data_IF_349635933021
#
_entry.id   IF_349635933021
#
_cell.length_a   1.000
_cell.length_b   1.000
_cell.length_c   1.000
_cell.angle_alpha   90.00
_cell.angle_beta   90.00
_cell.angle_gamma   90.00
#
_symmetry.space_group_name_H-M   'P 1'
#
loop_
_entity.id
_entity.type
_entity.pdbx_description
1 polymer ?
#
# COMPACT_ATOMS: atom_id res chain seq x y z
N UNK A 1 17.49 -18.70 7.90
CA UNK A 1 18.39 -18.35 6.34
C UNK A 1 19.34 -17.40 6.49
N UNK A 2 20.59 -17.61 5.57
CA UNK A 2 21.44 -16.27 5.72
C UNK A 2 21.70 -16.10 3.72
N UNK A 3 21.71 -14.63 3.43
CA UNK A 3 21.90 -14.55 2.05
C UNK A 3 23.35 -14.47 1.92
N UNK A 4 23.28 -14.77 0.45
CA UNK A 4 24.98 -15.60 0.14
C UNK A 4 25.32 -14.71 -1.16
N UNK A 5 26.22 -13.60 -1.03
CA UNK A 5 26.58 -12.92 -2.30
C UNK A 5 28.17 -13.82 -2.86
N UNK A 6 28.38 -13.39 -4.14
CA UNK A 6 29.59 -14.30 -4.69
C UNK A 6 31.18 -12.93 -4.37
N UNK A 7 32.22 -13.28 -5.17
CA UNK A 7 33.58 -12.93 -4.65
C UNK A 7 32.71 -11.53 -5.27
N UNK A 8 32.35 -10.52 -5.96
CA UNK A 8 31.62 -9.90 -7.15
C UNK A 8 30.67 -9.28 -6.25
N UNK A 9 30.09 -9.63 -5.09
CA UNK A 9 28.56 -9.37 -4.87
C UNK A 9 27.54 -9.50 -5.60
N UNK A 10 27.65 -10.80 -6.66
CA UNK A 10 26.07 -10.99 -7.28
C UNK A 10 25.37 -11.82 -6.45
N UNK A 11 24.33 -11.82 -6.34
CA UNK A 11 23.76 -12.63 -5.45
C UNK A 11 23.45 -13.71 -5.95
N UNK A 12 23.40 -15.18 -4.96
CA UNK A 12 24.12 -16.57 -5.14
C UNK A 12 22.37 -17.16 -4.29
N UNK A 13 22.22 -17.98 -4.14
CA UNK A 13 21.36 -18.96 -3.53
C UNK A 13 21.65 -18.67 -1.64
N UNK A 14 20.57 -18.63 -0.96
CA UNK A 14 20.91 -18.60 0.49
C UNK A 14 21.03 -19.59 1.46
N UNK A 15 22.22 -19.98 2.32
CA UNK A 15 22.23 -21.00 2.99
C UNK A 15 21.40 -20.95 4.07
N UNK A 16 21.55 -22.35 5.18
CA UNK A 16 21.39 -22.61 6.60
C UNK A 16 22.67 -21.80 7.28
N UNK A 17 22.37 -21.54 8.47
CA UNK A 17 23.05 -20.82 9.57
C UNK A 17 24.05 -21.66 9.91
N UNK A 18 24.17 -23.28 9.80
CA UNK A 18 24.68 -24.14 9.79
C UNK A 18 26.27 -23.55 9.05
N UNK A 19 25.76 -23.89 7.53
CA UNK A 19 26.59 -23.74 6.93
C UNK A 19 27.07 -22.46 5.96
N UNK A 20 26.31 -21.67 7.03
CA UNK A 20 27.68 -19.84 7.04
C UNK A 20 28.13 -19.73 7.96
N UNK A 21 28.08 -20.80 8.85
CA UNK A 21 29.41 -20.93 10.29
C UNK A 21 30.32 -21.46 9.71
N UNK A 22 30.14 -22.42 9.16
CA UNK A 22 31.22 -23.52 8.89
C UNK A 22 31.97 -22.77 7.80
N UNK A 23 31.26 -22.28 6.48
CA UNK A 23 31.82 -21.13 5.60
C UNK A 23 32.91 -19.95 6.06
N UNK A 24 32.67 -19.16 7.29
CA UNK A 24 33.02 -18.32 8.13
C UNK A 24 33.91 -19.06 8.82
N UNK A 25 34.16 -19.96 9.76
CA UNK A 25 35.11 -21.07 10.50
C UNK A 25 36.32 -21.14 9.69
N UNK A 26 35.95 -21.52 8.51
CA UNK A 26 36.80 -21.95 7.32
C UNK A 26 37.65 -21.17 6.70
N UNK A 27 37.15 -20.03 7.17
CA UNK A 27 37.77 -18.48 6.07
C UNK A 27 37.16 -18.11 4.75
N UNK A 28 36.38 -19.14 4.27
CA UNK A 28 35.96 -19.55 3.10
C UNK A 28 34.75 -18.31 2.56
N UNK A 29 34.01 -17.26 3.29
CA UNK A 29 33.47 -16.43 3.23
C UNK A 29 33.58 -14.98 4.27
N UNK A 30 33.38 -13.97 3.90
CA UNK A 30 33.25 -12.99 5.11
C UNK A 30 32.11 -12.30 5.55
N UNK A 31 32.04 -11.84 6.50
CA UNK A 31 30.38 -11.15 6.58
C UNK A 31 30.16 -9.89 6.14
N UNK A 32 29.54 -9.71 5.33
CA UNK A 32 29.28 -8.70 4.40
C UNK A 32 28.17 -7.70 4.94
N UNK A 33 26.94 -7.91 5.84
CA UNK A 33 25.77 -7.20 6.26
C UNK A 33 25.78 -7.66 7.19
N UNK A 34 25.07 -7.18 8.44
CA UNK A 34 24.79 -7.38 9.83
C UNK A 34 23.30 -7.60 9.28
N UNK A 35 22.26 -6.58 9.00
CA UNK A 35 21.19 -6.72 8.76
C UNK A 35 20.48 -6.38 7.14
N UNK A 36 20.25 -7.32 6.37
CA UNK A 36 19.65 -8.72 6.83
C UNK A 36 21.17 -9.61 6.87
N UNK A 37 21.43 -10.16 7.69
CA UNK A 37 22.74 -11.12 7.51
C UNK A 37 22.50 -11.73 6.34
N UNK A 38 23.96 -11.55 5.95
CA UNK A 38 24.91 -11.49 4.57
C UNK A 38 25.96 -11.91 4.62
N UNK A 39 26.63 -13.28 4.08
CA UNK A 39 27.74 -13.30 4.14
C UNK A 39 28.37 -13.50 2.14
N UNK A 40 29.89 -12.85 2.26
CA UNK A 40 30.25 -13.01 0.90
C UNK A 40 31.12 -14.45 0.87
N UNK A 41 31.27 -15.09 -0.12
CA UNK A 41 32.38 -16.03 -0.79
C UNK A 41 33.62 -15.40 -1.24
N UNK A 42 34.29 -15.80 -1.14
CA UNK A 42 35.88 -15.52 -1.69
C UNK A 42 36.65 -16.28 -2.64
N UNK A 43 35.64 -17.32 -2.75
CA UNK A 43 36.52 -18.55 -3.69
C UNK A 43 35.54 -18.93 -4.89
N UNK A 44 34.72 -18.24 -4.94
CA UNK A 44 33.32 -18.44 -5.75
C UNK A 44 32.66 -17.43 -6.97
N UNK A 45 32.22 -17.48 -7.95
CA UNK A 45 31.93 -16.89 -8.66
C UNK A 45 30.40 -17.77 -8.69
N UNK A 46 29.16 -16.28 -9.65
CA UNK A 46 28.14 -16.82 -9.70
C UNK A 46 27.86 -17.55 -10.91
N UNK A 47 28.53 -17.72 -11.89
CA UNK A 47 28.96 -18.10 -12.98
C UNK A 47 29.30 -19.78 -12.98
N UNK A 48 30.38 -20.11 -11.79
CA UNK A 48 30.68 -21.17 -11.31
C UNK A 48 29.25 -21.48 -10.21
N UNK A 49 27.87 -21.52 -9.98
CA UNK A 49 27.20 -22.03 -9.38
C UNK A 49 26.07 -22.14 -9.67
N UNK A 50 25.28 -22.75 -9.36
CA UNK A 50 23.97 -23.79 -10.21
C UNK A 50 22.99 -22.68 -9.05
N UNK A 51 22.14 -22.50 -9.58
CA UNK A 51 21.13 -21.22 -9.31
C UNK A 51 19.99 -21.76 -9.61
N UNK A 52 19.38 -21.97 -8.75
CA UNK A 52 17.36 -22.50 -8.57
C UNK A 52 16.72 -20.71 -9.07
N UNK A 53 15.86 -21.26 -9.75
CA UNK A 53 14.90 -20.17 -10.25
C UNK A 53 13.90 -19.85 -8.96
N UNK A 54 14.22 -18.73 -8.79
CA UNK A 54 13.45 -17.75 -7.56
C UNK A 54 12.11 -16.91 -7.97
N UNK A 55 10.98 -17.19 -7.30
CA UNK A 55 9.88 -16.14 -7.74
C UNK A 55 9.68 -15.85 -6.41
N UNK A 56 9.88 -14.17 -6.93
CA UNK A 56 8.98 -13.10 -5.74
C UNK A 56 7.91 -13.17 -5.67
N UNK A 57 6.98 -13.47 -4.70
CA UNK A 57 5.40 -13.35 -4.41
C UNK A 57 4.97 -12.21 -3.64
N UNK A 58 4.17 -11.15 -3.85
CA UNK A 58 3.48 -9.98 -3.50
C UNK A 58 1.68 -9.94 -3.19
N UNK A 59 1.66 -9.73 -1.85
CA UNK A 59 0.12 -9.65 -1.71
C UNK A 59 0.32 -8.16 -1.18
N UNK A 60 -0.19 -7.32 -2.02
CA UNK A 60 -0.29 -6.01 -1.49
C UNK A 60 -1.95 -5.85 -0.33
N UNK A 61 -0.90 -5.08 0.61
CA UNK A 61 -2.56 -5.18 1.73
C UNK A 61 -2.19 -3.43 1.76
N UNK A 62 -3.48 -2.81 2.73
CA UNK A 62 -3.52 -1.50 2.93
C UNK A 62 -2.64 -1.13 4.58
N UNK A 63 -2.59 -2.25 5.51
CA UNK A 63 -1.78 -2.04 6.37
C UNK A 63 0.04 -2.78 6.36
N UNK A 64 -0.24 -4.25 5.95
CA UNK A 64 0.88 -4.91 6.02
C UNK A 64 0.74 -5.68 3.86
N UNK A 65 1.59 -5.12 3.61
CA UNK A 65 2.03 -6.31 2.63
C UNK A 65 2.69 -7.69 2.75
N UNK A 66 2.22 -8.82 2.15
CA UNK A 66 2.67 -10.22 2.52
C UNK A 66 3.82 -10.55 1.43
N UNK A 67 4.89 -10.66 1.89
CA UNK A 67 6.14 -11.28 0.52
C UNK A 67 6.52 -12.52 0.94
N UNK A 68 6.72 -13.27 -0.05
CA UNK A 68 6.92 -14.87 -0.16
C UNK A 68 8.22 -14.88 -1.23
N UNK A 69 9.40 -15.74 -1.00
CA UNK A 69 10.13 -16.32 -2.10
C UNK A 69 10.18 -17.64 -1.84
N UNK A 70 9.60 -18.11 -3.62
CA UNK A 70 9.65 -19.56 -3.76
C UNK A 70 10.23 -19.96 -4.87
N UNK A 71 10.85 -20.80 -4.62
CA UNK A 71 11.75 -21.61 -5.44
C UNK A 71 10.58 -22.80 -6.18
N UNK A 72 11.02 -22.53 -7.48
CA UNK A 72 10.03 -23.13 -8.64
C UNK A 72 10.85 -24.13 -9.36
N UNK A 73 11.97 -24.89 -9.10
CA UNK A 73 12.26 -25.92 -9.64
C UNK A 73 11.81 -27.04 -10.17
N UNK A 74 10.26 -27.29 -9.88
CA UNK A 74 9.88 -28.17 -10.07
C UNK A 74 8.48 -28.05 -10.43
N UNK A 75 7.74 -28.13 -11.13
CA UNK A 75 6.33 -27.56 -11.66
C UNK A 75 5.45 -27.84 -10.67
N UNK A 76 5.18 -29.19 -10.12
CA UNK A 76 4.22 -29.72 -9.20
C UNK A 76 4.42 -29.32 -7.52
N UNK A 77 5.97 -28.60 -7.53
CA UNK A 77 6.00 -28.38 -5.94
C UNK A 77 6.55 -27.16 -5.96
N UNK A 78 6.28 -25.90 -4.95
CA UNK A 78 6.95 -24.97 -4.64
C UNK A 78 7.40 -24.82 -3.24
N UNK A 79 8.76 -24.51 -3.02
CA UNK A 79 9.62 -24.71 -1.50
C UNK A 79 9.82 -23.55 -1.50
N UNK A 80 8.93 -23.02 -0.32
CA UNK A 80 9.19 -21.41 0.45
C UNK A 80 10.34 -21.21 1.01
N UNK A 81 11.37 -19.91 0.51
CA UNK A 81 12.64 -19.95 0.80
C UNK A 81 13.04 -18.65 2.03
N UNK A 82 12.14 -17.82 1.63
CA UNK A 82 11.63 -16.98 2.58
C UNK A 82 9.85 -16.09 3.01
N UNK A 83 9.69 -15.70 3.90
CA UNK A 83 8.22 -15.42 4.51
C UNK A 83 8.81 -14.28 5.23
N UNK A 84 8.10 -12.90 4.74
CA UNK A 84 8.58 -11.79 5.12
C UNK A 84 6.95 -10.93 5.13
N UNK A 85 6.78 -9.77 5.97
CA UNK A 85 5.55 -8.46 6.18
C UNK A 85 6.27 -7.23 5.69
N UNK A 86 5.68 -6.88 5.00
CA UNK A 86 6.10 -5.12 4.67
C UNK A 86 5.06 -4.30 5.51
N UNK A 87 5.78 -3.38 6.72
CA UNK A 87 4.39 -2.85 8.01
C UNK A 87 4.62 -1.53 7.06
N UNK A 88 3.28 -0.84 6.49
CA UNK A 88 3.23 0.24 6.07
C UNK A 88 3.19 1.34 6.90
N UNK A 89 3.52 3.05 6.83
CA UNK A 89 3.16 3.29 7.54
C UNK A 89 1.85 3.64 7.03
N UNK A 90 1.08 3.93 8.30
CA UNK A 90 -0.96 4.15 8.56
C UNK A 90 -0.75 5.45 8.99
N UNK A 91 0.22 5.81 9.08
CA UNK A 91 -0.27 7.37 10.14
C UNK A 91 -0.20 8.69 9.12
N UNK A 92 0.34 8.31 8.19
CA UNK A 92 0.59 10.07 6.89
C UNK A 92 -0.72 10.83 6.66
N UNK A 93 -2.22 10.04 7.07
CA UNK A 93 -3.05 11.05 6.92
C UNK A 93 -3.36 11.69 7.72
N UNK A 94 -3.35 11.41 9.18
CA UNK A 94 -3.28 11.52 10.30
C UNK A 94 -1.90 12.66 10.41
N UNK A 95 -1.35 12.66 10.15
CA UNK A 95 -0.11 13.82 10.23
C UNK A 95 -0.29 14.81 9.19
N UNK A 96 -0.88 14.32 7.98
CA UNK A 96 -1.07 16.01 7.09
C UNK A 96 -2.51 16.50 7.53
N UNK A 97 -3.72 15.62 8.18
CA UNK A 97 -4.80 16.49 8.72
C UNK A 97 -4.33 17.43 10.06
N UNK A 98 -3.51 17.02 10.78
CA UNK A 98 -3.19 17.48 11.38
C UNK A 98 -2.04 19.09 11.31
N UNK A 99 -1.29 18.54 10.54
CA UNK A 99 -0.65 19.81 9.89
C UNK A 99 -1.39 20.58 9.07
N UNK A 100 -2.55 20.16 8.26
CA UNK A 100 -3.60 21.55 7.78
C UNK A 100 -4.29 22.38 9.02
N UNK A 101 -5.07 21.08 10.00
CA UNK A 101 -5.99 22.03 10.88
C UNK A 101 -4.88 23.07 11.37
N UNK A 102 -3.50 23.11 12.10
CA UNK A 102 -2.91 23.93 12.34
C UNK A 102 -2.91 25.18 11.29
N UNK A 103 -2.60 25.19 9.74
CA UNK A 103 -2.30 26.04 9.03
C UNK A 103 -3.41 26.39 8.88
N UNK A 104 -4.41 25.94 9.04
CA UNK A 104 -6.34 26.51 8.94
C UNK A 104 -6.35 27.49 10.18
N UNK A 105 -5.76 27.21 11.49
CA UNK A 105 -6.22 27.79 12.47
C UNK A 105 -5.39 28.91 12.46
N UNK A 106 -3.70 28.76 11.81
CA UNK A 106 -2.92 29.94 11.82
C UNK A 106 -3.60 30.81 11.03
N UNK A 107 -4.21 30.76 9.63
CA UNK A 107 -4.89 31.66 8.70
C UNK A 107 -5.99 32.45 9.06
N UNK A 108 -7.07 31.53 9.75
CA UNK A 108 -8.22 32.18 10.38
C UNK A 108 -7.95 33.27 11.39
N UNK A 109 -6.61 32.95 12.33
CA UNK A 109 -6.08 33.73 13.33
C UNK A 109 -5.78 35.09 12.81
N UNK A 110 -4.39 34.85 11.69
CA UNK A 110 -3.60 35.59 10.97
C UNK A 110 -3.75 36.71 9.87
N UNK A 111 -5.02 36.20 8.78
CA UNK A 111 -5.24 36.41 7.55
C UNK A 111 -6.59 36.59 7.66
N UNK A 112 -6.89 37.74 7.98
CA UNK A 112 -8.82 38.65 7.60
C UNK A 112 -8.68 38.46 6.18
N UNK A 113 -9.59 38.26 5.77
CA UNK A 113 -9.94 38.02 4.25
C UNK A 113 -9.07 37.44 2.90
N UNK A 114 -8.30 36.65 3.80
CA UNK A 114 -7.65 35.54 2.85
C UNK A 114 -8.61 35.26 1.61
N UNK A 115 -8.53 35.69 0.34
CA UNK A 115 -9.61 35.03 -0.77
C UNK A 115 -8.71 33.24 -1.23
N UNK A 116 -9.87 32.64 -1.47
CA UNK A 116 -9.68 30.72 -1.90
C UNK A 116 -8.79 30.95 -2.98
N UNK A 117 -7.62 29.92 -2.82
CA UNK A 117 -6.85 29.78 -3.89
C UNK A 117 -7.27 28.29 -4.61
N UNK A 118 -8.36 28.27 -5.65
CA UNK A 118 -8.53 26.35 -5.96
C UNK A 118 -7.63 26.48 -6.75
N UNK A 119 -7.64 27.43 -7.95
CA UNK A 119 -6.32 27.11 -9.33
C UNK A 119 -5.09 26.75 -8.92
N UNK A 120 -4.25 26.94 -8.19
CA UNK A 120 -3.20 26.58 -6.93
C UNK A 120 -3.15 25.22 -6.84
N UNK A 121 -3.93 24.52 -6.48
CA UNK A 121 -3.97 22.60 -6.30
C UNK A 121 -4.07 22.01 -7.60
N UNK A 122 -3.01 22.13 -8.25
CA UNK A 122 -3.27 21.33 -9.69
C UNK A 122 -2.52 20.11 -9.12
N UNK A 123 -2.79 18.62 -9.75
CA UNK A 123 -1.87 17.11 -9.39
C UNK A 123 -1.35 17.35 -10.80
N UNK A 124 -0.34 17.20 -10.87
CA UNK A 124 0.59 16.66 -11.94
C UNK A 124 0.02 15.28 -12.32
N UNK A 125 0.09 15.08 -13.79
CA UNK A 125 0.16 13.36 -14.37
C UNK A 125 0.73 12.76 -13.19
N UNK A 126 0.28 11.44 -13.04
CA UNK A 126 0.77 10.71 -12.80
C UNK A 126 0.74 10.41 -10.50
N UNK A 127 0.23 11.36 -10.42
CA UNK A 127 -0.16 11.87 -8.72
C UNK A 127 -0.42 10.88 -8.34
N UNK A 128 0.37 10.48 -6.52
CA UNK A 128 -0.32 9.52 -5.77
C UNK A 128 -0.70 10.56 -4.92
N UNK A 129 -1.64 10.05 -4.16
CA UNK A 129 -2.00 10.32 -2.58
C UNK A 129 -0.78 10.03 -1.28
N UNK A 130 -0.17 11.12 -1.21
CA UNK A 130 1.07 10.55 0.04
C UNK A 130 1.00 9.15 0.47
N UNK A 131 -0.41 8.82 0.76
CA UNK A 131 -0.15 7.41 1.07
C UNK A 131 0.02 6.20 0.93
N UNK A 132 -0.25 6.59 -0.60
CA UNK A 132 -0.30 5.58 -1.48
C UNK A 132 0.89 5.35 -1.77
N UNK A 133 1.32 6.99 -2.64
CA UNK A 133 3.00 6.76 -3.08
C UNK A 133 4.12 6.12 -1.99
N UNK A 134 3.90 6.56 -0.19
CA UNK A 134 4.49 5.68 0.75
C UNK A 134 4.21 4.23 0.43
N UNK A 135 3.47 3.68 0.33
CA UNK A 135 3.20 1.98 0.40
C UNK A 135 3.99 1.77 -0.73
N UNK A 136 3.50 2.21 -2.34
CA UNK A 136 4.43 1.80 -3.25
C UNK A 136 5.69 1.98 -3.07
N UNK A 137 6.16 3.19 -2.67
CA UNK A 137 7.82 3.33 -2.20
C UNK A 137 8.70 2.69 -0.98
N UNK A 138 7.43 2.06 0.05
CA UNK A 138 8.07 0.95 1.00
C UNK A 138 8.38 -0.52 0.05
N UNK A 139 7.29 -1.07 -0.81
CA UNK A 139 6.80 -2.20 -1.26
C UNK A 139 8.08 -2.37 -2.38
N UNK A 140 8.41 -1.51 -2.98
CA UNK A 140 9.39 -1.11 -4.35
C UNK A 140 11.06 -1.16 -3.78
N UNK A 141 11.34 -0.66 -2.22
CA UNK A 141 12.48 -0.21 -1.39
C UNK A 141 12.55 -1.76 -0.85
N UNK A 142 11.34 -2.94 -0.37
CA UNK A 142 11.95 -3.80 -0.19
C UNK A 142 12.23 -4.56 -1.38
N UNK A 143 11.57 -4.72 -2.22
CA UNK A 143 11.90 -5.65 -3.62
C UNK A 143 12.81 -5.75 -3.95
N UNK A 144 13.25 -3.85 -4.09
CA UNK A 144 15.18 -3.73 -4.52
C UNK A 144 16.30 -4.69 -3.68
N UNK A 145 15.59 -4.68 -2.29
CA UNK A 145 16.62 -4.89 -1.83
C UNK A 145 16.85 -6.79 -1.78
N UNK A 146 15.60 -7.30 -1.71
CA UNK A 146 15.76 -8.59 -2.42
C UNK A 146 16.62 -8.54 -3.45
N UNK A 147 16.10 -8.02 -4.73
CA UNK A 147 16.47 -8.32 -5.73
C UNK A 147 18.33 -8.44 -6.08
N UNK A 148 19.23 -7.32 -4.78
CA UNK A 148 20.05 -7.71 -4.50
C UNK A 148 20.84 -8.48 -3.87
N UNK A 149 20.12 -9.53 -2.83
CA UNK A 149 20.60 -10.36 -1.93
C UNK A 149 19.77 -12.01 -2.71
N UNK A 150 19.10 -11.89 -3.52
CA UNK A 150 18.55 -13.23 -4.02
C UNK A 150 18.62 -13.35 -5.49
N UNK A 151 19.48 -14.34 -5.91
CA UNK A 151 18.87 -14.75 -7.42
C UNK A 151 17.49 -14.85 -8.40
N UNK A 152 16.54 -13.93 -7.93
CA UNK A 152 15.32 -13.37 -8.25
C UNK A 152 14.95 -13.53 -9.73
N UNK A 153 14.60 -14.70 -10.38
CA UNK A 153 14.40 -14.45 -11.92
C UNK A 153 12.44 -14.16 -12.33
N UNK A 154 11.67 -14.08 -11.28
CA UNK A 154 9.91 -13.69 -11.87
C UNK A 154 9.43 -12.96 -10.03
N UNK A 155 8.32 -12.24 -10.53
CA UNK A 155 8.48 -11.28 -9.23
C UNK A 155 6.46 -11.32 -9.79
N UNK A 156 5.37 -11.81 -9.00
CA UNK A 156 4.12 -12.13 -9.11
C UNK A 156 3.63 -10.65 -8.01
N UNK A 157 2.59 -10.04 -8.58
CA UNK A 157 1.83 -9.79 -7.21
C UNK A 157 0.52 -9.69 -7.71
N UNK A 158 -0.23 -9.58 -6.52
CA UNK A 158 -1.67 -10.03 -6.56
C UNK A 158 -2.43 -8.46 -6.83
N UNK A 159 -3.23 -8.39 -7.61
CA UNK A 159 -4.02 -7.59 -8.31
C UNK A 159 -5.50 -7.93 -8.09
N UNK A 160 -6.11 -7.02 -7.01
CA UNK A 160 -7.14 -7.47 -6.23
C UNK A 160 -8.09 -6.17 -7.04
N UNK A 161 -9.21 -6.87 -8.14
CA UNK A 161 -10.00 -5.38 -8.40
C UNK A 161 -11.23 -6.24 -8.13
N UNK A 162 -12.20 -4.80 -7.00
CA UNK A 162 -13.41 -5.15 -6.51
C UNK A 162 -14.08 -4.19 -7.82
N UNK A 163 -15.22 -5.27 -7.94
CA UNK A 163 -16.91 -3.98 -8.66
C UNK A 163 -17.47 -3.78 -7.29
N UNK A 164 -17.33 -2.82 -6.61
CA UNK A 164 -18.11 -2.97 -5.62
C UNK A 164 -19.79 -2.62 -5.73
N UNK A 165 -20.01 -2.35 -7.06
CA UNK A 165 -21.56 -2.07 -7.22
C UNK A 165 -21.78 -2.93 -7.75
N UNK A 166 -21.15 -4.27 -8.26
CA UNK A 166 -21.91 -5.57 -8.82
C UNK A 166 -21.53 -6.40 -7.58
N UNK A 167 -21.00 -6.14 -6.23
CA UNK A 167 -20.88 -6.53 -5.17
C UNK A 167 -22.62 -6.45 -4.13
N UNK A 168 -23.23 -5.06 -4.64
CA UNK A 168 -24.44 -4.80 -4.13
C UNK A 168 -25.42 -4.73 -4.91
N UNK A 169 -25.72 -4.72 -6.23
CA UNK A 169 -26.20 -5.26 -7.42
C UNK A 169 -25.32 -6.17 -8.40
N UNK A 170 -25.83 -7.24 -8.35
CA UNK A 170 -24.95 -8.23 -9.03
C UNK A 170 -25.52 -8.41 -10.55
N UNK A 171 -27.35 -8.07 -10.87
CA UNK A 171 -27.47 -7.78 -11.85
C UNK A 171 -27.21 -5.93 -12.67
N UNK A 172 -26.57 -5.25 -11.76
CA UNK A 172 -25.80 -4.12 -12.40
C UNK A 172 -25.58 -4.17 -13.90
N UNK A 173 -26.29 -3.71 -14.59
CA UNK A 173 -25.35 -3.63 -16.18
C UNK A 173 -25.38 -2.25 -17.37
N UNK A 174 -24.54 -1.56 -18.18
CA UNK A 174 -24.92 -0.73 -19.08
C UNK A 174 -25.15 0.52 -18.12
N UNK A 175 -25.89 1.36 -18.63
CA UNK A 175 -26.04 3.02 -17.87
C UNK A 175 -26.28 2.42 -16.70
N UNK A 176 -26.87 1.93 -16.01
CA UNK A 176 -26.73 1.77 -14.14
C UNK A 176 -25.36 1.92 -13.48
N UNK A 177 -24.22 1.47 -14.08
CA UNK A 177 -23.10 1.88 -13.58
C UNK A 177 -22.99 3.32 -13.51
N UNK A 178 -23.45 4.01 -14.65
CA UNK A 178 -23.32 5.49 -15.07
C UNK A 178 -24.12 6.57 -14.01
N UNK A 179 -25.49 6.17 -14.04
CA UNK A 179 -26.54 6.52 -13.40
C UNK A 179 -26.97 5.81 -11.88
N UNK A 180 -26.13 6.20 -10.80
CA UNK A 180 -25.99 5.99 -9.56
C UNK A 180 -27.77 6.20 -8.97
N UNK A 181 -28.09 5.98 -7.86
CA UNK A 181 -29.21 6.32 -7.21
C UNK A 181 -29.74 8.01 -7.12
N UNK A 182 -28.57 9.06 -6.97
CA UNK A 182 -28.82 10.27 -6.71
C UNK A 182 -28.74 10.85 -8.47
N UNK A 183 -28.55 10.04 -9.41
CA UNK A 183 -28.33 10.99 -10.55
C UNK A 183 -29.10 11.85 -11.42
N UNK A 184 -28.84 12.67 -11.57
CA UNK A 184 -30.23 13.57 -11.81
C UNK A 184 -30.24 14.44 -10.28
N UNK A 185 -30.08 14.32 -9.30
CA UNK A 185 -30.45 14.83 -7.92
C UNK A 185 -28.86 15.36 -7.38
N UNK A 186 -29.35 17.16 -7.02
CA UNK A 186 -28.17 17.62 -6.06
C UNK A 186 -28.19 16.37 -4.69
N UNK A 187 -27.69 16.20 -3.82
CA UNK A 187 -27.59 15.50 -2.29
C UNK A 187 -28.72 16.52 -1.74
N UNK A 188 -28.57 17.69 -1.73
CA UNK A 188 -29.76 18.71 -0.87
C UNK A 188 -30.82 18.35 -1.31
N UNK A 189 -31.34 18.29 -2.30
CA UNK A 189 -32.64 18.04 -2.46
C UNK A 189 -33.01 16.66 -2.21
N UNK A 190 -32.08 15.75 -2.95
CA UNK A 190 -32.70 14.33 -2.12
C UNK A 190 -33.21 14.29 -1.19
N UNK A 191 -32.25 14.83 0.36
CA UNK A 191 -32.39 14.66 1.39
C UNK A 191 -33.39 16.05 1.58
N UNK A 192 -33.63 16.43 1.09
CA UNK A 192 -35.06 17.62 1.45
C UNK A 192 -36.40 16.71 1.20
N UNK A 193 -36.64 15.78 -0.11
CA UNK A 193 -37.49 15.55 -0.68
C UNK A 193 -37.65 13.73 0.28
N UNK A 194 -36.76 13.32 0.92
CA UNK A 194 -36.61 12.01 1.28
C UNK A 194 -37.03 12.15 2.82
N UNK A 195 -36.76 13.32 3.15
CA UNK A 195 -37.23 14.00 4.76
C UNK A 195 -38.51 14.86 4.82
N UNK A 196 -39.27 14.90 3.25
CA UNK A 196 -39.98 15.90 3.08
C UNK A 196 -40.55 17.16 3.55
N UNK A 197 -39.44 17.80 3.58
CA UNK A 197 -39.15 19.14 3.81
C UNK A 197 -39.02 19.35 5.61
N UNK A 198 -38.55 18.27 5.50
CA UNK A 198 -38.78 18.46 7.30
C UNK A 198 -37.71 18.06 8.08
N UNK A 199 -37.17 18.67 8.97
CA UNK A 199 -35.73 18.25 10.09
C UNK A 199 -36.27 16.58 10.47
N UNK A 200 -34.99 15.76 10.37
CA UNK A 200 -35.15 14.69 10.58
C UNK A 200 -35.77 14.19 12.07
N UNK A 201 -35.39 15.28 13.11
CA UNK A 201 -35.36 15.18 14.47
C UNK A 201 -36.22 15.55 14.95
N UNK A 202 -36.27 16.73 15.12
CA UNK A 202 -37.54 17.55 15.24
C UNK A 202 -38.94 17.39 14.67
N UNK A 203 -38.90 17.35 13.62
CA UNK A 203 -40.04 17.34 12.70
C UNK A 203 -40.46 19.02 12.00
N UNK A 204 -40.10 19.89 12.58
CA UNK A 204 -39.67 21.38 11.99
C UNK A 204 -39.69 21.05 10.78
N UNK A 205 -40.59 22.64 9.89
CA UNK A 205 -40.72 22.96 8.53
C UNK A 205 -40.65 24.31 8.47
N UNK A 206 -40.04 24.69 7.12
CA UNK A 206 -40.29 26.07 6.95
C UNK A 206 -39.20 27.12 7.80
N UNK A 207 -37.81 26.29 7.82
CA UNK A 207 -36.58 26.42 8.84
C UNK A 207 -35.54 26.60 7.63
N UNK A 208 -34.08 27.30 8.23
CA UNK A 208 -33.10 26.95 7.64
C UNK A 208 -32.82 25.61 7.59
N UNK A 209 -32.77 24.45 6.72
CA UNK A 209 -32.07 23.05 7.41
C UNK A 209 -30.47 22.84 6.88
N UNK A 210 -30.04 22.04 7.70
CA UNK A 210 -28.55 21.87 7.77
C UNK A 210 -28.25 20.46 7.05
N UNK A 211 -27.53 20.35 6.60
CA UNK A 211 -26.63 19.11 6.30
C UNK A 211 -25.65 18.17 6.87
N UNK A 212 -26.52 17.47 7.77
CA UNK A 212 -25.65 17.08 8.69
C UNK A 212 -25.58 15.01 8.79
N UNK A 213 -24.41 14.44 9.11
CA UNK A 213 -24.31 12.98 9.31
C UNK A 213 -24.94 12.57 10.60
N UNK A 214 -26.30 11.45 10.31
CA UNK A 214 -26.99 11.07 10.95
C UNK A 214 -26.12 10.68 12.89
N UNK A 215 -24.94 9.81 12.08
CA UNK A 215 -24.28 9.26 12.89
C UNK A 215 -22.66 10.45 12.82
N UNK A 216 -22.44 11.52 13.46
CA UNK A 216 -21.45 12.10 13.33
C UNK A 216 -20.08 11.51 12.70
N UNK A 217 -19.70 12.08 11.66
CA UNK A 217 -18.39 11.54 11.55
C UNK A 217 -17.59 10.92 11.95
N UNK A 218 -17.07 11.81 13.58
CA UNK A 218 -16.07 11.65 14.68
C UNK A 218 -16.49 9.93 15.33
N UNK A 219 -17.52 9.93 14.79
CA UNK A 219 -18.24 8.29 15.76
C UNK A 219 -18.02 7.00 14.16
N UNK A 220 -17.84 7.33 13.03
CA UNK A 220 -17.46 6.47 12.14
C UNK A 220 -18.71 6.72 10.98
N UNK A 221 -19.46 7.81 11.34
CA UNK A 221 -20.80 8.19 10.36
C UNK A 221 -19.91 8.52 8.85
N UNK A 222 -20.54 7.46 8.08
CA UNK A 222 -20.29 7.48 6.40
C UNK A 222 -21.14 8.50 5.37
N UNK A 223 -20.40 8.58 4.30
CA UNK A 223 -21.18 9.35 3.44
C UNK A 223 -22.33 9.00 2.53
N UNK A 224 -22.94 7.80 3.31
CA UNK A 224 -24.31 7.02 2.83
C UNK A 224 -25.54 7.44 3.55
#
# INVERSE_FOLDING_TARGET
MVFVLDKHKKPLMPCTEKRARLLLQRGRAVVYKLQPFTIRLKDRTAEQSQLQPLRLKLDPGAKVTGVAVLREDNKDEAETVLLAEIHHKTDVKAKLDARRAVRRKRRNRKTRYRKPRFLNRKRPEGWLPPSFEARVNQTLSAVNKLLKLLPITAISTEHVKFDTQKLQNPEISGIEYQKGTLFGYEVKEYLLEKWGHKCAYCGRESVPLEIEHIIPRCRGGSDR
#
